data_IF_276646004283
#
_entry.id   IF_276646004283
#
_cell.length_a   1.000
_cell.length_b   1.000
_cell.length_c   1.000
_cell.angle_alpha   90.00
_cell.angle_beta   90.00
_cell.angle_gamma   90.00
#
_symmetry.space_group_name_H-M   'P 1'
#
loop_
_entity.id
_entity.type
_entity.pdbx_description
1 polymer ?
#
# COMPACT_ATOMS: atom_id res chain seq x y z
N UNK A 1 -20.34 19.82 -17.48
CA UNK A 1 -20.27 19.98 -15.58
C UNK A 1 -18.96 20.16 -15.08
N UNK A 2 -18.07 20.91 -15.10
CA UNK A 2 -16.74 21.25 -14.82
C UNK A 2 -16.85 20.53 -13.13
N UNK A 3 -16.34 19.73 -12.68
CA UNK A 3 -15.60 19.04 -10.87
C UNK A 3 -14.55 19.88 -10.80
N UNK A 4 -14.97 21.11 -10.20
CA UNK A 4 -13.61 21.54 -9.21
C UNK A 4 -13.48 20.80 -7.93
N UNK A 5 -12.19 20.15 -8.50
CA UNK A 5 -11.48 19.63 -6.94
C UNK A 5 -11.46 20.37 -5.92
N UNK A 6 -12.21 20.56 -4.48
CA UNK A 6 -11.55 21.21 -3.66
C UNK A 6 -10.23 21.26 -2.93
N UNK A 7 -9.58 22.26 -2.90
CA UNK A 7 -7.79 22.39 -2.35
C UNK A 7 -7.22 22.01 -0.96
N UNK A 8 -8.17 21.22 -0.59
CA UNK A 8 -7.58 20.95 1.07
C UNK A 8 -7.60 19.62 0.95
N UNK A 9 -7.11 18.73 -0.29
CA UNK A 9 -6.84 16.99 0.28
C UNK A 9 -5.02 17.19 0.20
N UNK A 10 -5.18 16.47 1.82
CA UNK A 10 -3.28 15.40 2.25
C UNK A 10 -3.03 15.30 1.26
N UNK A 11 -2.01 14.80 0.75
CA UNK A 11 -1.49 14.26 -0.29
C UNK A 11 -2.19 12.98 -0.71
N UNK A 12 -2.70 12.82 -1.85
CA UNK A 12 -3.51 11.60 -2.30
C UNK A 12 -2.40 10.88 -2.95
N UNK A 13 -1.72 9.62 -2.29
CA UNK A 13 -1.22 8.65 -2.66
C UNK A 13 -1.56 8.16 -4.02
N UNK A 14 -2.76 8.65 -4.85
CA UNK A 14 -3.84 7.87 -5.45
C UNK A 14 -3.52 7.17 -6.92
N UNK A 15 -2.72 7.00 -7.35
CA UNK A 15 -2.35 6.27 -8.62
C UNK A 15 -1.70 5.23 -8.05
N UNK A 16 -1.90 4.48 -6.88
CA UNK A 16 -1.48 3.22 -6.62
C UNK A 16 -2.40 2.55 -6.08
N UNK A 17 -3.20 3.12 -5.29
CA UNK A 17 -4.28 2.32 -4.59
C UNK A 17 -5.74 2.91 -4.81
N UNK A 18 -5.48 3.00 -6.48
CA UNK A 18 -7.10 3.18 -7.02
C UNK A 18 -8.40 2.20 -6.80
N UNK A 19 -7.77 1.32 -6.68
CA UNK A 19 -8.51 -0.15 -7.07
C UNK A 19 -9.03 0.43 -5.48
N UNK A 20 -8.26 -0.08 -4.22
CA UNK A 20 -8.66 -0.07 -3.07
C UNK A 20 -9.40 1.26 -2.81
N UNK A 21 -9.24 2.79 -3.13
CA UNK A 21 -10.54 4.05 -3.09
C UNK A 21 -11.52 3.71 -3.84
N UNK A 22 -11.57 2.60 -5.08
CA UNK A 22 -12.77 2.64 -5.38
C UNK A 22 -13.98 1.35 -4.63
N UNK A 23 -12.87 1.07 -4.08
CA UNK A 23 -14.08 -0.04 -3.27
C UNK A 23 -14.17 0.65 -1.88
N UNK A 24 -13.63 1.93 -1.56
CA UNK A 24 -13.59 2.65 -0.30
C UNK A 24 -15.02 3.29 -0.43
N UNK A 25 -14.64 3.99 -1.80
CA UNK A 25 -16.19 5.03 -2.59
C UNK A 25 -17.68 4.30 -2.27
N UNK A 26 -17.38 2.95 -2.74
CA UNK A 26 -18.90 2.18 -2.98
C UNK A 26 -18.83 1.58 -1.51
N UNK A 27 -18.22 2.16 -0.12
CA UNK A 27 -18.63 1.65 1.03
C UNK A 27 -18.15 0.24 1.57
N UNK A 28 -17.64 -0.07 0.42
CA UNK A 28 -17.19 -1.90 0.60
C UNK A 28 -16.26 -1.98 1.55
N UNK A 29 -15.30 -1.32 2.30
CA UNK A 29 -14.06 -1.66 2.93
C UNK A 29 -14.00 0.20 3.53
N UNK A 30 -13.29 0.49 4.92
CA UNK A 30 -13.62 1.77 5.95
C UNK A 30 -12.82 2.31 5.69
N UNK A 31 -12.70 3.32 6.25
CA UNK A 31 -11.69 4.17 6.56
C UNK A 31 -10.32 3.81 6.63
N UNK A 32 -10.13 3.35 8.07
CA UNK A 32 -8.69 2.38 8.35
C UNK A 32 -8.19 1.54 7.37
N UNK A 33 -9.31 0.60 6.91
CA UNK A 33 -8.42 -0.14 5.89
C UNK A 33 -7.87 0.71 4.28
N UNK A 34 -8.78 1.68 3.55
CA UNK A 34 -7.99 2.57 2.87
C UNK A 34 -6.49 3.65 3.40
N UNK A 35 -6.76 3.64 4.53
CA UNK A 35 -5.33 4.14 5.35
C UNK A 35 -4.47 3.55 5.47
N UNK A 36 -4.61 2.18 5.82
CA UNK A 36 -3.32 1.15 5.94
C UNK A 36 -3.03 0.73 4.15
N UNK A 37 -3.87 0.87 3.47
CA UNK A 37 -3.29 0.36 2.06
C UNK A 37 -2.12 1.74 1.68
N UNK A 38 -2.50 2.63 1.82
CA UNK A 38 -1.93 4.03 1.59
C UNK A 38 -0.97 4.29 2.03
N UNK A 39 -0.49 3.69 3.29
CA UNK A 39 0.43 3.72 4.57
C UNK A 39 1.47 2.79 3.76
N UNK A 40 0.80 1.67 3.64
CA UNK A 40 1.39 0.42 2.95
C UNK A 40 2.29 0.54 1.55
N UNK A 41 1.19 0.87 0.95
CA UNK A 41 1.80 1.65 -0.25
C UNK A 41 2.88 2.58 -0.60
N UNK A 42 3.10 3.37 0.10
CA UNK A 42 4.03 4.39 0.23
C UNK A 42 5.63 4.10 0.69
N UNK A 43 5.11 3.06 2.47
CA UNK A 43 6.20 2.41 2.61
C UNK A 43 7.44 1.50 1.90
N UNK A 44 6.26 0.29 1.03
CA UNK A 44 6.75 -0.42 -0.35
C UNK A 44 7.22 0.51 -1.14
N UNK A 45 6.98 1.76 -2.07
CA UNK A 45 7.28 2.20 -2.56
C UNK A 45 9.00 2.80 -2.22
N UNK A 46 8.59 3.56 -0.79
CA UNK A 46 9.82 3.70 -0.26
C UNK A 46 10.85 3.35 0.08
N UNK A 47 10.62 2.39 0.50
CA UNK A 47 11.73 1.30 1.68
C UNK A 47 12.14 0.17 0.32
N UNK A 48 11.40 -0.74 -0.23
CA UNK A 48 11.47 -1.30 -1.20
C UNK A 48 12.20 -1.06 -2.41
N UNK A 49 11.24 -0.06 -3.35
CA UNK A 49 11.39 0.29 -4.75
C UNK A 49 12.29 1.33 -4.64
N UNK A 50 12.91 2.19 -3.53
CA UNK A 50 13.80 2.76 -3.46
C UNK A 50 13.24 4.21 -3.90
N UNK A 51 11.89 4.55 -4.07
CA UNK A 51 11.52 6.23 -4.26
C UNK A 51 11.48 6.91 -3.32
N UNK A 52 11.19 8.06 -3.55
CA UNK A 52 10.99 9.66 -2.87
C UNK A 52 10.10 9.29 -1.83
N UNK A 53 10.63 9.23 -0.64
CA UNK A 53 9.54 9.48 0.49
C UNK A 53 8.63 11.04 0.41
N UNK A 54 7.90 11.30 -0.05
CA UNK A 54 6.69 12.22 -0.03
C UNK A 54 6.79 13.26 1.10
N UNK A 55 7.23 12.72 2.29
CA UNK A 55 7.27 13.74 3.78
C UNK A 55 9.03 14.22 3.83
N UNK A 56 9.40 13.61 3.33
CA UNK A 56 11.18 14.27 3.19
C UNK A 56 11.38 15.43 2.08
N UNK A 57 9.85 15.87 1.27
CA UNK A 57 10.10 16.95 0.45
C UNK A 57 9.16 18.22 1.41
N UNK A 58 8.44 18.18 2.44
CA UNK A 58 8.04 19.14 2.62
C UNK A 58 8.35 19.50 4.10
N UNK A 59 9.58 19.17 4.42
CA UNK A 59 10.21 19.41 6.24
C UNK A 59 11.28 20.14 5.70
N UNK A 60 11.69 20.09 4.71
CA UNK A 60 12.84 21.27 4.12
C UNK A 60 13.37 21.18 2.92
N UNK A 61 13.58 22.39 2.44
CA UNK A 61 14.03 22.93 0.98
C UNK A 61 14.99 21.83 -0.08
N UNK A 62 15.65 21.21 0.83
CA UNK A 62 16.42 20.14 -0.12
C UNK A 62 16.18 18.74 0.97
N UNK A 63 15.71 17.60 0.74
CA UNK A 63 16.31 16.63 1.15
C UNK A 63 17.21 15.96 1.66
N UNK A 64 17.87 16.34 2.48
CA UNK A 64 19.31 15.98 3.43
C UNK A 64 19.31 14.07 3.19
N UNK A 65 20.05 13.96 2.03
CA UNK A 65 20.70 12.87 1.94
C UNK A 65 20.97 12.02 3.16
N UNK A 66 21.12 12.19 4.20
CA UNK A 66 21.07 10.91 5.72
C UNK A 66 19.55 11.07 5.65
N UNK A 67 18.57 11.68 5.54
CA UNK A 67 17.66 11.84 6.10
C UNK A 67 16.57 11.10 4.89
N UNK A 68 16.95 10.79 3.77
CA UNK A 68 16.48 9.82 2.77
C UNK A 68 16.75 8.63 2.52
N UNK A 69 18.01 8.17 3.02
CA UNK A 69 18.65 6.92 3.82
C UNK A 69 17.55 6.67 4.72
N UNK A 70 17.30 7.41 5.55
CA UNK A 70 16.73 7.14 7.38
C UNK A 70 15.56 6.83 7.43
N UNK A 71 14.47 7.57 5.91
CA UNK A 71 13.58 7.12 5.72
C UNK A 71 12.79 5.99 5.11
N UNK A 72 14.28 5.83 4.39
CA UNK A 72 14.00 4.51 3.18
C UNK A 72 14.04 3.29 4.63
N UNK A 73 14.80 3.32 5.23
CA UNK A 73 15.57 2.07 6.52
C UNK A 73 14.43 1.98 6.85
N UNK A 74 13.71 3.26 7.78
CA UNK A 74 12.04 2.91 8.12
C UNK A 74 11.16 2.23 7.68
N UNK A 75 10.75 2.85 6.39
CA UNK A 75 9.97 2.34 5.42
C UNK A 75 10.15 0.60 5.34
N UNK A 76 11.37 0.30 4.68
CA UNK A 76 11.75 -1.21 4.87
C UNK A 76 11.17 -2.03 6.07
N UNK A 77 11.34 -1.17 7.23
CA UNK A 77 11.00 -2.51 8.59
C UNK A 77 9.75 -2.26 8.79
N UNK A 78 9.21 -1.35 8.23
CA UNK A 78 7.67 -1.37 8.19
C UNK A 78 6.86 -2.28 7.28
N UNK A 79 7.56 -2.53 6.03
CA UNK A 79 7.26 -3.30 5.06
C UNK A 79 7.66 -5.01 5.72
N UNK A 80 8.53 -5.07 6.03
CA UNK A 80 9.37 -6.25 6.34
C UNK A 80 8.23 -6.65 8.32
N UNK A 81 7.55 -5.96 9.07
CA UNK A 81 6.78 -6.07 10.11
C UNK A 81 5.46 -6.28 8.92
N UNK A 82 4.65 -6.16 8.35
CA UNK A 82 3.48 -6.21 7.32
C UNK A 82 4.20 -7.84 7.34
N UNK A 83 5.03 -7.85 6.27
CA UNK A 83 5.18 -9.07 5.67
C UNK A 83 5.40 -10.08 6.70
N UNK A 84 5.70 -10.20 8.22
CA UNK A 84 6.11 -11.06 9.05
C UNK A 84 4.63 -11.43 9.56
N UNK A 85 3.65 -10.49 10.07
CA UNK A 85 2.74 -10.55 10.47
C UNK A 85 1.46 -11.46 9.36
N UNK A 86 1.23 -10.63 8.30
CA UNK A 86 0.51 -11.23 7.42
C UNK A 86 1.06 -12.28 6.26
N UNK A 87 2.25 -12.76 5.94
CA UNK A 87 2.95 -13.57 5.25
C UNK A 87 3.53 -13.17 3.80
N UNK A 88 4.29 -13.67 3.57
CA UNK A 88 4.52 -13.41 1.83
C UNK A 88 3.26 -13.76 0.88
N UNK A 89 2.81 -14.63 1.00
CA UNK A 89 1.73 -14.90 -0.02
C UNK A 89 0.44 -13.51 0.19
N UNK A 90 0.14 -13.20 1.31
CA UNK A 90 -0.34 -11.23 1.62
C UNK A 90 -0.22 -10.45 0.71
N UNK A 91 1.46 -10.40 1.33
CA UNK A 91 2.41 -9.38 0.70
C UNK A 91 1.92 -9.55 -0.97
N UNK A 92 2.44 -10.40 -1.72
CA UNK A 92 2.41 -11.11 -3.32
C UNK A 92 1.01 -10.30 -3.75
N UNK A 93 -0.34 -10.17 -2.75
CA UNK A 93 -1.34 -9.56 -3.10
C UNK A 93 -1.87 -8.07 -3.30
N UNK A 94 -1.07 -7.84 -1.96
CA UNK A 94 -0.65 -6.51 -1.79
C UNK A 94 -0.10 -6.35 -3.19
N UNK A 95 1.19 -6.21 -3.33
CA UNK A 95 2.23 -5.92 -4.27
C UNK A 95 1.20 -5.95 -5.72
N UNK A 96 0.31 -6.78 -6.06
CA UNK A 96 -0.81 -7.01 -7.30
C UNK A 96 -1.50 -6.01 -7.15
N UNK A 97 -2.39 -5.87 -6.09
CA UNK A 97 -3.13 -4.56 -6.37
C UNK A 97 -2.83 -3.43 -6.00
N UNK A 98 -2.29 -3.17 -5.77
CA UNK A 98 -1.54 -1.61 -5.50
C UNK A 98 -0.56 -1.11 -5.95
N UNK A 99 0.48 -1.98 -6.10
CA UNK A 99 1.90 -1.68 -6.77
C UNK A 99 1.90 -1.50 -8.30
N UNK A 100 1.25 -3.03 -8.85
CA UNK A 100 1.27 -3.40 -10.41
C UNK A 100 -0.01 -2.64 -10.60
N UNK A 101 -1.15 -2.60 -10.08
CA UNK A 101 -2.66 -1.63 -10.18
C UNK A 101 -3.22 -2.75 -10.85
N UNK A 102 -2.81 -4.22 -10.81
CA UNK A 102 -3.70 -5.49 -11.52
C UNK A 102 -5.43 -5.04 -11.27
N UNK A 103 -6.27 -5.09 -12.21
CA UNK A 103 -7.65 -5.14 -11.86
C UNK A 103 -7.85 -6.77 -11.53
N UNK A 104 -9.42 -6.65 -10.93
CA UNK A 104 -10.20 -7.71 -9.95
C UNK A 104 -10.02 -8.80 -10.93
N UNK A 105 -10.04 -8.91 -12.09
CA UNK A 105 -10.44 -9.60 -13.82
C UNK A 105 -8.57 -10.23 -13.84
N UNK A 106 -7.74 -9.08 -13.65
CA UNK A 106 -6.38 -9.77 -14.25
C UNK A 106 -5.37 -10.77 -12.95
N UNK A 107 -6.35 -10.26 -11.73
CA UNK A 107 -5.99 -11.05 -9.98
C UNK A 107 -6.76 -12.28 -10.43
N UNK A 108 -7.90 -12.75 -10.69
CA UNK A 108 -8.62 -13.11 -10.80
C UNK A 108 -8.48 -14.20 -12.10
N UNK A 109 -7.70 -14.13 -12.68
CA UNK A 109 -7.01 -14.86 -13.86
C UNK A 109 -5.88 -15.64 -13.45
N UNK A 110 -4.88 -14.56 -12.65
CA UNK A 110 -3.47 -15.16 -12.03
C UNK A 110 -3.60 -15.83 -11.31
N UNK A 111 -4.50 -16.49 -10.66
CA UNK A 111 -5.23 -17.59 -9.56
C UNK A 111 -5.88 -18.50 -9.69
N UNK A 112 -6.95 -17.88 -10.88
CA UNK A 112 -7.57 -19.22 -11.83
C UNK A 112 -7.17 -20.42 -11.70
N UNK A 113 -7.31 -21.68 -11.92
CA UNK A 113 -6.64 -22.29 -12.46
C UNK A 113 -7.14 -23.08 -14.21
N UNK A 114 -6.18 -24.16 -14.81
CA UNK A 114 -6.16 -23.71 -16.19
C UNK A 114 -7.70 -24.28 -16.61
N UNK A 115 -7.82 -24.50 -17.69
CA UNK A 115 -8.91 -25.10 -18.39
C UNK A 115 -8.60 -26.46 -18.50
N UNK A 116 -9.50 -27.43 -19.15
CA UNK A 116 -9.23 -28.63 -18.84
C UNK A 116 -8.36 -28.85 -20.29
N UNK A 117 -7.70 -27.88 -20.93
CA UNK A 117 -7.13 -28.29 -22.09
C UNK A 117 -5.78 -27.67 -22.13
N UNK A 118 -5.61 -27.24 -20.57
CA UNK A 118 -4.21 -26.70 -19.99
C UNK A 118 -4.02 -25.30 -20.48
N UNK A 119 -4.96 -24.40 -20.91
CA UNK A 119 -4.80 -23.33 -21.72
C UNK A 119 -5.12 -22.28 -20.52
N UNK A 120 -4.45 -20.74 -20.76
CA UNK A 120 -4.73 -19.76 -19.77
C UNK A 120 -6.48 -19.46 -20.48
N UNK A 121 -7.25 -19.30 -19.09
CA UNK A 121 -8.70 -18.63 -19.08
C UNK A 121 -8.22 -17.60 -19.87
N UNK A 122 -9.47 -16.74 -20.86
CA UNK A 122 -9.47 -15.61 -21.06
C UNK A 122 -10.40 -14.79 -20.22
N UNK A 123 -11.26 -15.01 -19.73
CA UNK A 123 -11.73 -14.11 -18.56
C UNK A 123 -12.41 -15.30 -16.99
N UNK A 124 -11.86 -14.18 -16.13
CA UNK A 124 -12.42 -14.87 -15.11
C UNK A 124 -14.11 -15.19 -14.47
N UNK A 125 -14.18 -16.41 -13.49
CA UNK A 125 -15.54 -16.81 -13.75
C UNK A 125 -16.12 -15.46 -13.11
N UNK A 126 -17.34 -15.62 -12.31
CA UNK A 126 -18.13 -14.27 -11.37
C UNK A 126 -17.74 -15.23 -9.65
N UNK A 127 -17.44 -15.87 -9.77
CA UNK A 127 -16.96 -16.75 -8.44
C UNK A 127 -15.79 -16.61 -8.15
N UNK A 128 -15.09 -16.59 -9.10
CA UNK A 128 -13.38 -16.15 -8.95
C UNK A 128 -13.01 -14.64 -8.37
N UNK A 129 -13.49 -13.69 -9.05
CA UNK A 129 -13.88 -12.52 -8.81
C UNK A 129 -14.39 -12.20 -7.50
N UNK A 130 -15.73 -12.99 -7.14
CA UNK A 130 -16.44 -12.77 -5.62
C UNK A 130 -14.99 -13.29 -4.47
N UNK A 131 -14.49 -14.36 -4.60
CA UNK A 131 -13.77 -15.32 -3.84
C UNK A 131 -12.65 -13.91 -3.54
N UNK A 132 -11.94 -13.15 -4.88
CA UNK A 132 -10.95 -12.29 -4.16
C UNK A 132 -11.39 -11.18 -4.08
N UNK A 133 -12.42 -10.71 -4.47
CA UNK A 133 -12.70 -9.45 -3.52
C UNK A 133 -12.72 -9.61 -1.94
N UNK A 134 -13.40 -10.93 -1.86
CA UNK A 134 -13.73 -11.39 -0.01
C UNK A 134 -12.25 -11.63 0.51
N UNK A 135 -11.32 -12.50 -0.36
CA UNK A 135 -9.35 -12.13 0.08
C UNK A 135 -9.42 -10.48 -0.06
N UNK A 136 -9.05 -9.75 -0.87
CA UNK A 136 -9.25 -8.60 -0.51
C UNK A 136 -9.16 -7.64 0.51
N UNK A 137 -10.92 -7.91 1.23
CA UNK A 137 -11.50 -7.13 1.95
C UNK A 137 -11.20 -7.61 3.13
N UNK A 138 -10.70 -9.18 3.36
CA UNK A 138 -10.26 -9.58 4.61
C UNK A 138 -8.75 -9.41 4.87
N UNK A 139 -8.24 -9.20 4.48
CA UNK A 139 -6.34 -8.55 3.80
C UNK A 139 -6.34 -7.45 4.01
N UNK A 140 -7.24 -6.43 3.76
CA UNK A 140 -6.99 -5.09 4.45
C UNK A 140 -7.37 -4.73 5.87
N UNK A 141 -8.75 -5.35 6.14
CA UNK A 141 -8.40 -5.64 7.37
C UNK A 141 -7.48 -5.87 8.34
N UNK A 142 -7.19 -7.02 8.09
CA UNK A 142 -5.98 -7.16 8.28
C UNK A 142 -4.67 -6.69 8.16
N UNK A 143 -5.02 -5.63 7.26
CA UNK A 143 -3.25 -4.94 7.24
C UNK A 143 -3.82 -3.65 8.20
N UNK A 144 -5.05 -3.01 8.51
CA UNK A 144 -5.30 -2.50 9.14
C UNK A 144 -5.34 -2.62 10.59
N UNK A 145 -5.33 -4.06 11.10
CA UNK A 145 -5.06 -4.39 12.23
C UNK A 145 -3.55 -4.10 12.84
N UNK A 146 -2.57 -5.17 11.80
CA UNK A 146 -1.18 -5.24 11.73
C UNK A 146 -0.71 -3.57 12.06
N UNK A 147 -1.66 -2.29 11.55
CA UNK A 147 -0.58 -1.36 11.27
C UNK A 147 -0.92 -0.85 12.72
N UNK A 148 -2.53 -0.90 13.37
CA UNK A 148 -2.57 -0.78 14.75
C UNK A 148 -2.20 -0.58 15.45
N UNK A 149 -1.68 -2.39 15.85
CA UNK A 149 -0.46 -2.83 16.36
C UNK A 149 0.98 -2.62 16.18
N UNK A 150 1.41 -1.69 15.22
CA UNK A 150 3.02 -1.64 14.73
C UNK A 150 3.20 -0.68 15.82
N UNK A 151 4.47 -1.52 16.58
CA UNK A 151 5.30 -0.47 17.43
C UNK A 151 5.72 0.45 17.22
N UNK A 152 5.29 1.74 17.96
CA UNK A 152 5.71 2.97 18.00
C UNK A 152 7.33 3.60 17.02
N UNK A 153 8.40 2.78 18.11
CA UNK A 153 9.28 2.70 17.16
C UNK A 153 9.53 2.62 15.78
N UNK A 154 9.28 1.65 15.40
CA UNK A 154 8.60 1.91 13.45
C UNK A 154 9.01 2.81 13.07
N UNK A 155 8.00 3.58 13.74
CA UNK A 155 7.68 4.71 13.16
C UNK A 155 8.57 5.76 13.91
N UNK A 156 9.24 6.51 12.54
CA UNK A 156 10.66 7.48 13.50
C UNK A 156 10.57 8.58 14.35
N UNK A 157 10.71 8.33 15.58
CA UNK A 157 10.69 8.75 17.02
C UNK A 157 11.89 10.33 16.00
N UNK A 158 11.49 11.50 15.80
CA UNK A 158 12.77 12.26 15.50
C UNK A 158 12.99 13.04 16.73
N UNK A 159 12.41 12.69 17.81
CA UNK A 159 13.21 13.45 19.28
C UNK A 159 14.27 13.09 19.63
N UNK A 160 15.03 12.26 18.83
CA UNK A 160 16.00 11.18 19.30
C UNK A 160 17.41 11.59 18.18
N UNK A 161 17.12 12.12 17.07
CA UNK A 161 17.96 12.39 16.09
C UNK A 161 18.95 13.98 16.70
N UNK A 162 20.17 13.89 17.03
CA UNK A 162 20.65 14.58 17.46
C UNK A 162 21.10 16.00 16.33
N UNK A 163 20.50 17.08 17.24
CA UNK A 163 20.68 18.64 16.53
C UNK A 163 21.59 18.90 15.80
N UNK A 164 23.07 18.25 15.92
CA UNK A 164 24.22 18.41 15.21
C UNK A 164 23.94 17.99 13.74
N UNK A 165 23.32 17.59 13.48
CA UNK A 165 23.03 17.59 12.00
C UNK A 165 22.04 19.03 10.93
N UNK A 166 22.05 19.76 12.07
CA UNK A 166 21.32 20.62 11.89
C UNK A 166 21.79 22.11 11.34
N UNK A 167 22.56 21.88 10.87
CA UNK A 167 23.51 23.13 10.13
C UNK A 167 24.19 22.96 8.77
#
# INVERSE_FOLDING_TARGET
MEVRLKKNGNPHYSLRVGAVYALHKVGSISAAQLRAAEDWARDYETGILGGKDPQASKQCGKPDAEYAILSRIAAADRCRYIEEHLGKVSEGILIKVMIECLSLNEMALAISEPDEDNKPKKEAKRHDKRRLAGMIDLLLEQLAEAYSRMPDNLFMDWSAVPGALRK
#
